data_IF_622308868905
#
_entry.id   IF_622308868905
#
_cell.length_a   1.000
_cell.length_b   1.000
_cell.length_c   1.000
_cell.angle_alpha   90.00
_cell.angle_beta   90.00
_cell.angle_gamma   90.00
#
_symmetry.space_group_name_H-M   'P 1'
#
loop_
_entity.id
_entity.type
_entity.pdbx_description
1 polymer ?
#
# COMPACT_ATOMS: atom_id res chain seq x y z
N UNK A 1 -11.30 8.41 14.05
CA UNK A 1 -10.91 8.35 12.38
C UNK A 1 -9.23 8.43 13.25
N UNK A 2 -8.56 7.60 12.31
CA UNK A 2 -7.25 7.61 12.97
C UNK A 2 -6.41 8.81 12.84
N UNK A 3 -5.52 9.26 13.72
CA UNK A 3 -4.93 10.50 13.99
C UNK A 3 -3.96 11.19 12.81
N UNK A 4 -3.59 9.84 12.51
CA UNK A 4 -2.49 9.80 11.51
C UNK A 4 -2.70 10.38 9.58
N UNK A 5 -4.50 10.43 9.75
CA UNK A 5 -5.18 10.38 8.52
C UNK A 5 -5.46 11.93 8.58
N UNK A 6 -5.32 12.95 7.53
CA UNK A 6 -5.18 14.50 7.93
C UNK A 6 -6.88 14.89 7.43
N UNK A 7 -6.93 16.00 8.10
CA UNK A 7 -8.28 16.39 8.03
C UNK A 7 -8.62 17.09 6.89
N UNK A 8 -7.85 17.32 5.97
CA UNK A 8 -7.83 17.76 4.81
C UNK A 8 -6.15 17.91 3.63
N UNK A 9 -6.52 17.87 2.37
CA UNK A 9 -5.30 17.43 1.65
C UNK A 9 -4.80 16.17 1.38
N UNK A 10 -3.24 16.85 1.74
CA UNK A 10 -2.32 15.29 2.05
C UNK A 10 -1.57 15.08 2.91
N UNK A 11 -0.68 15.03 3.71
CA UNK A 11 0.52 14.45 4.61
C UNK A 11 1.47 13.67 4.90
N UNK A 12 2.40 13.81 4.66
CA UNK A 12 3.72 13.14 4.95
C UNK A 12 3.07 12.41 6.30
N UNK A 13 3.53 11.08 6.44
CA UNK A 13 3.87 9.92 7.73
C UNK A 13 4.73 9.34 7.59
N UNK A 14 5.94 9.00 8.95
CA UNK A 14 6.87 8.53 8.49
C UNK A 14 6.69 6.93 8.81
N UNK A 15 6.94 6.14 8.17
CA UNK A 15 6.57 4.29 7.74
C UNK A 15 7.01 3.81 9.32
N UNK A 16 6.68 3.12 10.45
CA UNK A 16 6.95 2.31 11.05
C UNK A 16 6.56 3.12 12.41
N UNK A 17 5.52 4.48 12.27
CA UNK A 17 4.88 4.76 13.72
C UNK A 17 3.85 4.50 13.40
N UNK A 18 2.76 4.82 12.51
CA UNK A 18 1.35 4.64 12.58
C UNK A 18 0.90 3.28 11.71
N UNK A 19 2.34 2.97 10.73
CA UNK A 19 1.58 2.03 9.67
C UNK A 19 3.11 1.56 9.28
N UNK A 20 3.46 0.07 9.04
CA UNK A 20 4.84 0.28 7.62
C UNK A 20 3.64 0.43 6.70
N UNK A 21 4.74 0.62 5.43
CA UNK A 21 3.86 0.49 4.10
C UNK A 21 4.86 -0.68 3.14
N UNK A 22 4.31 -1.26 1.90
CA UNK A 22 4.69 -1.97 0.46
C UNK A 22 4.90 -0.84 -0.12
N UNK A 23 5.31 -0.08 -1.04
CA UNK A 23 5.36 0.78 -2.37
C UNK A 23 5.42 -0.18 -3.73
N UNK A 24 4.74 -0.33 -4.17
CA UNK A 24 4.94 -1.31 -5.50
C UNK A 24 4.20 -0.46 -6.50
N UNK A 25 5.46 -0.76 -7.48
CA UNK A 25 5.58 0.88 -8.55
C UNK A 25 5.11 0.28 -10.31
N UNK A 26 3.95 0.86 -11.00
CA UNK A 26 3.74 0.85 -12.21
C UNK A 26 2.50 -0.19 -12.08
N UNK A 27 2.56 -1.28 -12.77
CA UNK A 27 1.08 -1.91 -13.11
C UNK A 27 1.15 -2.84 -12.95
N UNK A 28 2.46 -3.48 -11.92
CA UNK A 28 2.66 -4.58 -10.86
C UNK A 28 1.66 -3.80 -9.78
N UNK A 29 1.74 -2.95 -9.05
CA UNK A 29 1.04 -2.21 -8.25
C UNK A 29 -0.35 -2.46 -8.09
N UNK A 30 -0.67 -1.80 -9.44
CA UNK A 30 -2.40 -1.57 -9.47
C UNK A 30 -3.04 -2.96 -10.50
N UNK A 31 -2.45 -4.29 -10.67
CA UNK A 31 -2.73 -5.49 -10.61
C UNK A 31 -3.15 -6.12 -9.02
N UNK A 32 -1.65 -6.21 -8.08
CA UNK A 32 -2.39 -6.62 -6.77
C UNK A 32 -3.32 -5.68 -5.77
N UNK A 33 -3.04 -4.76 -6.12
CA UNK A 33 -4.13 -3.73 -5.77
C UNK A 33 -5.66 -4.49 -5.79
N UNK A 34 -5.40 -4.83 -6.98
CA UNK A 34 -7.16 -5.38 -7.77
C UNK A 34 -7.32 -6.55 -7.57
N UNK A 35 -6.33 -7.71 -7.36
CA UNK A 35 -6.26 -8.52 -6.55
C UNK A 35 -6.29 -8.91 -5.45
N UNK A 36 -5.98 -8.30 -4.30
CA UNK A 36 -6.40 -8.34 -2.82
C UNK A 36 -7.34 -7.78 -2.70
N UNK A 37 -8.39 -6.49 -3.64
CA UNK A 37 -9.78 -6.24 -3.19
C UNK A 37 -10.42 -7.30 -4.02
N UNK A 38 -10.65 -8.10 -5.06
CA UNK A 38 -11.35 -8.60 -5.35
C UNK A 38 -11.27 -10.19 -4.38
N UNK A 39 -9.99 -10.68 -3.70
CA UNK A 39 -10.01 -11.74 -2.36
C UNK A 39 -10.43 -10.85 -1.14
N UNK A 40 -10.79 -9.91 -0.92
CA UNK A 40 -11.19 -9.54 0.27
C UNK A 40 -12.37 -9.76 0.48
N UNK A 41 -13.27 -8.65 -0.60
CA UNK A 41 -14.68 -8.80 -0.89
C UNK A 41 -14.82 -7.19 -1.07
N UNK A 42 -13.52 -6.37 -1.57
CA UNK A 42 -13.43 -5.38 -1.19
C UNK A 42 -13.06 -4.65 -0.03
N UNK A 43 -12.73 -5.82 0.65
CA UNK A 43 -12.15 -4.92 2.53
C UNK A 43 -10.67 -4.98 2.37
N UNK A 44 -9.70 -4.44 1.59
CA UNK A 44 -8.72 -4.90 1.61
C UNK A 44 -7.79 -4.37 2.32
N UNK A 45 -8.57 -2.92 3.54
CA UNK A 45 -7.85 -1.89 4.26
C UNK A 45 -7.16 -0.78 3.35
N UNK A 46 -6.15 -0.22 4.34
CA UNK A 46 -5.93 0.72 3.28
C UNK A 46 -5.11 0.95 1.81
N UNK A 47 -5.18 1.27 0.97
CA UNK A 47 -4.21 1.41 -0.25
C UNK A 47 -4.82 2.99 -0.86
N UNK A 48 -3.46 3.16 -0.79
CA UNK A 48 -2.86 4.74 -1.41
C UNK A 48 -2.35 4.36 -2.74
N UNK A 49 -3.15 5.58 -3.82
CA UNK A 49 -2.23 5.50 -4.93
C UNK A 49 -1.90 6.68 -5.04
N UNK A 50 -0.55 7.04 -5.53
CA UNK A 50 0.16 8.33 -6.21
C UNK A 50 0.07 8.39 -7.68
N UNK A 51 -0.50 9.18 -8.21
CA UNK A 51 -0.82 9.63 -9.60
C UNK A 51 0.62 10.72 -10.23
N UNK A 52 1.51 10.94 -9.26
CA UNK A 52 2.99 11.41 -9.95
C UNK A 52 4.13 10.88 -9.68
N UNK A 53 5.32 11.05 -9.96
CA UNK A 53 6.51 10.39 -9.68
C UNK A 53 6.24 9.26 -10.60
N UNK A 54 6.95 8.10 -9.78
CA UNK A 54 6.69 6.92 -9.82
C UNK A 54 5.32 6.49 -9.71
N UNK A 55 4.08 6.35 -10.90
CA UNK A 55 3.11 6.04 -10.50
C UNK A 55 3.44 5.02 -9.76
N UNK A 56 2.63 5.03 -8.00
CA UNK A 56 2.74 3.75 -7.34
C UNK A 56 1.75 3.48 -6.33
N UNK A 57 1.48 1.87 -5.62
CA UNK A 57 0.54 1.94 -5.07
C UNK A 57 0.97 1.32 -3.33
N UNK A 58 0.68 2.03 -2.44
CA UNK A 58 0.95 1.96 -1.30
C UNK A 58 0.12 1.41 -0.42
N UNK A 59 0.24 0.26 0.16
CA UNK A 59 -0.05 -0.71 0.74
C UNK A 59 0.23 -0.55 2.63
N UNK A 60 -0.80 -0.07 3.52
CA UNK A 60 -0.54 0.53 4.32
C UNK A 60 -0.37 -0.89 5.19
N UNK A 61 0.40 -1.45 6.15
CA UNK A 61 0.35 -2.68 7.26
C UNK A 61 0.48 -2.21 8.77
N UNK A 62 0.12 -2.99 9.20
CA UNK A 62 0.43 -3.15 10.88
C UNK A 62 1.88 -2.96 10.77
N UNK A 63 1.99 -1.50 12.22
CA UNK A 63 3.61 -1.57 12.07
C UNK A 63 4.60 -2.95 12.27
N UNK A 64 5.85 -2.78 12.14
CA UNK A 64 6.54 -3.84 12.01
C UNK A 64 6.35 -4.79 10.98
N UNK A 65 5.19 -5.27 10.39
CA UNK A 65 5.51 -6.43 9.98
C UNK A 65 5.54 -6.34 8.43
N UNK A 66 6.22 -5.50 8.14
CA UNK A 66 6.67 -5.19 6.68
C UNK A 66 7.96 -5.80 6.70
N UNK A 67 8.73 -5.98 7.30
CA UNK A 67 10.05 -6.65 7.87
C UNK A 67 10.34 -7.67 7.73
N UNK A 68 9.07 -8.58 8.16
CA UNK A 68 9.39 -9.96 8.53
C UNK A 68 9.40 -10.81 6.75
N UNK A 69 9.13 -10.18 5.73
CA UNK A 69 9.28 -11.09 4.24
C UNK A 69 10.33 -10.01 3.50
N UNK A 70 11.11 -10.80 2.43
CA UNK A 70 11.50 -10.61 1.82
C UNK A 70 10.92 -10.49 0.19
N UNK A 71 10.37 -9.25 0.43
CA UNK A 71 9.53 -8.47 -1.01
C UNK A 71 10.07 -8.61 -2.53
N UNK A 72 9.47 -9.03 -3.22
CA UNK A 72 9.65 -9.16 -4.69
C UNK A 72 10.42 -7.97 -5.02
N UNK A 73 11.63 -8.06 -6.29
CA UNK A 73 11.55 -7.08 -7.26
C UNK A 73 10.18 -6.27 -7.85
N UNK A 74 10.84 -4.82 -7.42
CA UNK A 74 9.67 -4.01 -8.02
C UNK A 74 8.85 -3.57 -7.07
N UNK A 75 8.69 -3.77 -5.72
CA UNK A 75 8.27 -3.65 -4.48
C UNK A 75 9.50 -3.68 -3.37
N UNK A 76 8.94 -2.20 -2.49
CA UNK A 76 9.89 -1.61 -1.65
C UNK A 76 9.41 -1.90 -0.07
N UNK A 77 9.49 -2.24 0.83
CA UNK A 77 9.22 -1.77 2.06
C UNK A 77 9.52 -0.85 2.65
N UNK A 78 8.87 -0.25 3.33
CA UNK A 78 9.11 1.04 3.78
C UNK A 78 8.57 0.46 5.50
N UNK A 79 10.01 1.11 6.34
CA UNK A 79 9.75 0.79 7.75
C UNK A 79 10.29 1.77 8.56
N UNK A 80 10.34 2.09 10.01
CA UNK A 80 11.17 2.69 10.60
C UNK A 80 12.07 2.98 9.93
N UNK A 81 12.69 3.06 9.40
CA UNK A 81 14.44 3.09 9.07
C UNK A 81 14.52 4.67 7.58
N UNK A 82 15.79 5.23 8.13
CA UNK A 82 15.99 5.82 7.16
C UNK A 82 14.92 7.12 6.75
N UNK A 83 14.86 7.93 5.46
CA UNK A 83 13.50 8.64 4.83
C UNK A 83 12.48 8.12 4.43
N UNK A 84 12.20 6.97 4.87
CA UNK A 84 10.65 6.16 4.46
C UNK A 84 9.68 6.83 4.85
N UNK A 85 8.96 7.94 4.57
CA UNK A 85 7.74 8.32 3.93
C UNK A 85 6.41 8.22 3.66
N UNK A 86 5.03 7.93 3.52
CA UNK A 86 4.19 7.89 2.98
C UNK A 86 3.38 8.89 2.74
N UNK A 87 3.39 9.81 1.67
CA UNK A 87 1.76 10.82 1.81
C UNK A 87 0.50 10.01 1.97
N UNK A 88 -0.26 10.77 2.91
CA UNK A 88 -1.29 10.17 3.06
C UNK A 88 -2.57 11.06 2.82
N UNK A 89 -3.66 10.66 2.20
CA UNK A 89 -4.34 11.75 1.76
C UNK A 89 -5.36 12.04 2.69
N UNK A 90 -6.43 12.94 2.86
CA UNK A 90 -7.66 12.73 3.07
C UNK A 90 -8.25 12.22 2.85
N UNK A 91 -9.52 11.78 3.93
CA UNK A 91 -10.67 10.83 3.44
C UNK A 91 -11.36 11.47 2.05
N UNK A 92 -11.25 13.13 2.37
CA UNK A 92 -12.71 14.12 1.35
C UNK A 92 -11.58 14.61 1.22
N UNK A 93 -12.28 15.61 -0.10
CA UNK A 93 -11.93 16.82 -0.65
C UNK A 93 -11.23 16.62 -1.31
N UNK A 94 -9.99 17.39 -1.81
CA UNK A 94 -9.42 17.56 -3.19
C UNK A 94 -7.52 16.72 -2.19
N UNK A 95 -7.27 16.14 -2.62
CA UNK A 95 -6.15 15.17 -2.12
C UNK A 95 -4.75 14.98 -2.94
N UNK A 96 -5.35 15.57 -4.38
CA UNK A 96 -4.54 15.31 -5.83
C UNK A 96 -2.69 15.54 -5.22
N UNK A 97 -1.80 14.98 -5.36
CA UNK A 97 -1.84 14.33 -6.53
C UNK A 97 -2.21 12.24 -5.82
N UNK A 98 -2.79 12.71 -4.50
CA UNK A 98 -2.69 11.25 -4.22
C UNK A 98 -4.21 10.70 -3.99
N UNK A 99 -4.57 9.60 -3.94
CA UNK A 99 -5.98 9.36 -3.50
C UNK A 99 -5.98 7.82 -3.07
N UNK A 100 -7.39 7.94 -2.12
CA UNK A 100 -7.23 5.83 -1.88
C UNK A 100 -7.82 5.21 -3.10
N UNK A 101 -7.26 4.25 -3.14
CA UNK A 101 -7.69 3.10 -3.69
C UNK A 101 -8.52 2.33 -3.12
N UNK A 102 -8.44 1.75 -2.02
CA UNK A 102 -9.51 1.42 -0.88
C UNK A 102 -9.04 1.80 0.44
N UNK A 103 -9.96 2.57 0.76
CA UNK A 103 -10.11 3.21 2.31
C UNK A 103 -9.73 2.21 3.52
N UNK A 104 -9.29 2.89 4.48
CA UNK A 104 -8.92 2.03 6.23
C UNK A 104 -10.52 2.22 6.62
N UNK A 105 -11.01 0.88 7.54
CA UNK A 105 -12.29 0.95 8.42
C UNK A 105 -11.92 0.47 9.66
N UNK A 106 -13.39 0.55 10.80
CA UNK A 106 -12.30 0.61 12.39
C UNK A 106 -12.16 -1.28 11.97
N UNK A 107 -13.13 -2.84 11.41
CA UNK A 107 -12.81 -3.98 11.37
C UNK A 107 -11.45 -4.04 10.18
N UNK A 108 -11.27 -3.05 8.98
CA UNK A 108 -9.85 -3.64 8.67
C UNK A 108 -8.79 -2.36 8.67
N UNK A 109 -8.44 -2.11 9.30
CA UNK A 109 -7.33 -0.88 9.39
C UNK A 109 -6.31 -0.82 8.83
N UNK A 110 -5.88 -2.09 8.38
CA UNK A 110 -4.49 -2.03 8.02
C UNK A 110 -4.63 -3.34 6.52
N UNK A 111 -4.09 -3.06 5.91
CA UNK A 111 -3.61 -4.45 4.91
C UNK A 111 -3.15 -5.58 5.41
N UNK A 112 -3.46 -6.55 5.24
CA UNK A 112 -2.85 -8.08 5.72
C UNK A 112 -1.86 -8.03 5.07
N UNK A 113 -0.52 -8.56 6.03
CA UNK A 113 0.95 -8.70 5.42
C UNK A 113 0.66 -9.66 4.66
N UNK A 114 0.42 -10.83 5.34
CA UNK A 114 0.90 -12.06 5.16
C UNK A 114 -0.02 -12.30 3.16
N UNK A 115 -1.16 -11.89 3.25
CA UNK A 115 -2.08 -11.97 1.89
C UNK A 115 -1.62 -11.54 0.57
N UNK A 116 -0.89 -10.09 1.30
CA UNK A 116 -0.25 -9.20 0.46
C UNK A 116 1.11 -9.63 0.08
N UNK A 117 1.24 -10.63 0.98
CA UNK A 117 2.70 -10.65 0.28
C UNK A 117 2.56 -12.37 -0.99
N UNK A 118 1.49 -13.33 -0.29
CA UNK A 118 1.54 -14.27 -1.21
C UNK A 118 0.92 -13.90 -2.28
N UNK A 119 -0.24 -12.63 -2.29
CA UNK A 119 -0.17 -12.17 -3.64
C UNK A 119 0.65 -11.59 -4.83
N UNK A 120 1.31 -11.03 -3.96
CA UNK A 120 2.37 -10.52 -4.90
C UNK A 120 3.24 -11.44 -5.63
N UNK A 121 3.86 -12.48 -4.89
CA UNK A 121 4.90 -13.59 -5.51
C UNK A 121 3.96 -14.20 -6.73
N UNK A 122 2.58 -14.59 -6.36
CA UNK A 122 2.00 -15.32 -7.28
C UNK A 122 1.61 -14.50 -8.25
N UNK A 123 1.47 -13.33 -8.56
CA UNK A 123 1.41 -12.20 -9.77
C UNK A 123 2.89 -12.40 -10.33
N UNK A 124 4.14 -12.02 -9.87
CA UNK A 124 5.42 -12.02 -10.18
C UNK A 124 5.54 -13.42 -10.72
N UNK A 125 5.44 -14.56 -10.46
CA UNK A 125 5.35 -15.69 -10.78
C UNK A 125 4.63 -16.16 -11.93
N UNK A 126 3.51 -15.61 -12.03
CA UNK A 126 2.99 -16.08 -13.37
C UNK A 126 2.97 -14.72 -14.27
N UNK A 127 3.32 -13.65 -14.76
CA UNK A 127 4.04 -12.83 -15.42
C UNK A 127 5.50 -13.54 -16.13
N UNK A 128 6.35 -14.29 -15.23
CA UNK A 128 7.56 -14.81 -15.58
C UNK A 128 7.27 -16.12 -16.54
N UNK A 129 5.74 -16.22 -15.76
CA UNK A 129 5.46 -17.74 -17.05
C UNK A 129 5.16 -17.52 -18.52
N UNK A 130 4.49 -16.01 -18.52
CA UNK A 130 4.16 -15.72 -20.07
C UNK A 130 5.38 -15.35 -20.69
N UNK A 131 6.60 -14.97 -19.89
CA UNK A 131 7.50 -14.57 -20.89
C UNK A 131 8.75 -15.58 -21.71
N UNK A 132 8.22 -16.96 -20.96
CA UNK A 132 9.06 -18.18 -21.58
C UNK A 132 8.46 -19.06 -22.54
#
# INVERSE_FOLDING_TARGET
>A
MPAWIPGSGHALRHAGIYFDAVRIVGYLGEQVAYEIMQFTGFQAGPIIRSRIGERSMFFLLPPGTARGHRWPVGSEALVREGAAFVGVPALEGLTYPLDWRSLPTAEVPFVDTELLFELLNGVVEAENCEVT
#
